data_IF_480942211144
#
_entry.id   IF_480942211144
#
_cell.length_a   1.000
_cell.length_b   1.000
_cell.length_c   1.000
_cell.angle_alpha   90.00
_cell.angle_beta   90.00
_cell.angle_gamma   90.00
#
_symmetry.space_group_name_H-M   'P 1'
#
loop_
_entity.id
_entity.type
_entity.pdbx_description
1 polymer ?
#
# COMPACT_ATOMS: atom_id res chain seq x y z
N UNK A 1 -18.53 25.01 1.96
CA UNK A 1 -19.01 24.26 3.19
C UNK A 1 -17.93 23.13 3.46
N UNK A 2 -17.09 22.52 3.53
CA UNK A 2 -15.88 21.91 3.16
C UNK A 2 -16.61 20.86 4.22
N UNK A 3 -16.88 19.74 3.56
CA UNK A 3 -17.55 18.25 3.99
C UNK A 3 -16.24 17.85 5.14
N UNK A 4 -16.59 17.51 6.58
CA UNK A 4 -15.63 17.40 7.82
C UNK A 4 -15.46 15.87 7.47
N UNK A 5 -15.10 15.01 6.83
CA UNK A 5 -14.76 13.64 7.14
C UNK A 5 -14.45 12.99 8.05
N UNK A 6 -13.80 13.95 8.77
CA UNK A 6 -13.12 13.22 10.32
C UNK A 6 -13.51 12.66 11.25
N UNK A 7 -14.61 12.18 11.38
CA UNK A 7 -15.64 11.77 12.37
C UNK A 7 -15.55 10.23 12.24
N UNK A 8 -15.24 9.56 11.49
CA UNK A 8 -15.45 7.86 10.94
C UNK A 8 -14.23 7.16 11.37
N UNK A 9 -14.10 6.57 12.21
CA UNK A 9 -13.29 5.72 12.86
C UNK A 9 -12.60 5.05 11.56
N UNK A 10 -11.31 5.12 11.00
CA UNK A 10 -10.52 4.37 10.53
C UNK A 10 -10.18 3.22 10.48
N UNK A 11 -10.44 1.80 10.47
CA UNK A 11 -9.85 0.69 10.90
C UNK A 11 -9.16 0.33 9.78
N UNK A 12 -8.24 -0.33 10.04
CA UNK A 12 -7.05 -1.74 9.19
C UNK A 12 -7.64 -2.74 9.28
N UNK A 13 -7.86 -2.81 7.96
CA UNK A 13 -8.01 -4.11 6.79
C UNK A 13 -6.73 -4.84 6.08
N UNK A 14 -6.50 -6.35 5.97
CA UNK A 14 -5.90 -6.97 5.02
C UNK A 14 -6.92 -7.29 3.53
N UNK A 15 -6.20 -6.44 2.37
CA UNK A 15 -6.81 -6.98 1.67
C UNK A 15 -5.74 -7.71 0.53
N UNK A 16 -6.49 -8.44 -0.20
CA UNK A 16 -5.62 -9.63 -1.13
C UNK A 16 -4.91 -8.61 -2.71
N UNK A 17 -3.78 -8.58 -2.19
CA UNK A 17 -3.34 -7.58 -3.54
C UNK A 17 -3.21 -8.46 -4.42
N UNK A 18 -2.47 -10.09 -4.63
CA UNK A 18 -2.30 -11.04 -5.67
C UNK A 18 -2.84 -12.34 -4.42
N UNK A 19 -3.51 -12.96 -5.33
CA UNK A 19 -3.59 -14.48 -4.69
C UNK A 19 -3.12 -15.31 -5.84
N UNK A 20 -2.65 -16.61 -5.81
CA UNK A 20 -2.62 -18.42 -6.16
C UNK A 20 -2.97 -17.61 -7.08
N UNK A 21 -4.67 -17.22 -7.20
CA UNK A 21 -5.66 -17.37 -8.16
C UNK A 21 -5.83 -15.75 -8.48
N UNK A 22 -6.17 -15.17 -9.61
CA UNK A 22 -7.13 -13.91 -9.99
C UNK A 22 -8.21 -13.70 -9.15
N UNK A 23 -9.24 -14.80 -8.87
CA UNK A 23 -10.51 -14.62 -8.83
C UNK A 23 -10.21 -14.35 -7.03
N UNK A 24 -8.97 -14.50 -6.60
CA UNK A 24 -8.50 -14.04 -5.17
C UNK A 24 -8.13 -12.48 -4.80
N UNK A 25 -8.15 -11.62 -6.19
CA UNK A 25 -7.73 -10.07 -6.23
C UNK A 25 -8.52 -9.71 -5.59
N UNK A 26 -8.73 -8.55 -4.33
CA UNK A 26 -9.80 -7.37 -3.74
C UNK A 26 -10.27 -8.01 -3.02
N UNK A 27 -9.96 -9.35 -2.82
CA UNK A 27 -11.03 -10.17 -1.47
C UNK A 27 -10.61 -9.09 0.32
N UNK A 28 -11.22 -8.57 0.49
CA UNK A 28 -11.21 -7.94 2.14
C UNK A 28 -11.36 -8.66 3.13
N UNK A 29 -10.38 -8.26 4.10
CA UNK A 29 -10.90 -9.30 5.52
C UNK A 29 -10.17 -8.22 7.07
N UNK A 30 -11.33 -8.25 7.75
CA UNK A 30 -11.01 -7.48 8.62
C UNK A 30 -12.66 -6.69 8.30
N UNK A 31 -12.78 -5.60 9.52
CA UNK A 31 -12.57 -5.02 10.22
C UNK A 31 -11.79 -5.93 11.58
N UNK A 32 -10.76 -6.00 12.34
CA UNK A 32 -10.43 -7.47 13.75
C UNK A 32 -11.05 -6.86 15.02
N UNK A 33 -11.82 -7.15 15.27
CA UNK A 33 -12.62 -7.33 16.85
C UNK A 33 -12.02 -8.16 17.60
N UNK A 34 -11.61 -9.39 17.30
CA UNK A 34 -10.76 -10.22 18.08
C UNK A 34 -9.25 -11.01 16.90
N UNK A 35 -8.10 -11.60 17.72
CA UNK A 35 -7.14 -12.26 17.05
C UNK A 35 -8.23 -13.34 16.08
N UNK A 36 -7.75 -13.40 14.80
CA UNK A 36 -8.27 -14.17 13.87
C UNK A 36 -6.85 -15.13 13.00
N UNK A 37 -7.13 -15.99 13.27
CA UNK A 37 -6.36 -17.46 12.52
C UNK A 37 -6.63 -17.29 10.95
N UNK A 38 -5.35 -17.12 10.28
CA UNK A 38 -4.90 -16.84 8.57
C UNK A 38 -4.42 -18.11 8.48
N UNK A 39 -4.53 -19.27 7.86
CA UNK A 39 -4.43 -19.78 6.94
C UNK A 39 -4.84 -20.90 5.74
N UNK A 40 -4.54 -21.42 5.13
CA UNK A 40 -4.45 -23.29 4.23
C UNK A 40 -6.15 -23.57 4.50
N UNK A 41 -6.21 -24.12 5.32
CA UNK A 41 -7.17 -24.80 6.39
C UNK A 41 -6.92 -24.85 7.61
N UNK A 42 -7.59 -23.44 8.30
CA UNK A 42 -7.11 -23.13 10.16
C UNK A 42 -7.83 -24.25 10.59
N UNK A 43 -7.45 -24.74 11.79
CA UNK A 43 -7.69 -25.85 12.69
C UNK A 43 -8.74 -25.04 13.72
N UNK A 44 -8.24 -23.74 14.06
CA UNK A 44 -9.27 -23.00 15.08
C UNK A 44 -10.10 -21.69 14.74
N UNK A 45 -11.38 -21.14 15.37
CA UNK A 45 -11.81 -19.97 14.86
C UNK A 45 -11.90 -19.25 16.23
N UNK A 46 -12.14 -17.39 15.61
CA UNK A 46 -12.15 -17.36 14.17
C UNK A 46 -11.10 -17.68 13.48
N UNK A 47 -11.33 -17.42 11.95
CA UNK A 47 -10.10 -18.16 11.03
C UNK A 47 -10.92 -17.72 9.99
N UNK A 48 -9.55 -17.47 8.97
CA UNK A 48 -9.89 -17.26 7.54
C UNK A 48 -9.05 -17.99 6.55
N UNK A 49 -9.55 -19.06 5.77
CA UNK A 49 -9.12 -19.46 4.42
C UNK A 49 -8.59 -18.83 3.53
N UNK A 50 -7.34 -19.09 3.52
CA UNK A 50 -6.56 -18.78 2.44
C UNK A 50 -5.92 -19.88 1.11
N UNK A 51 -6.82 -20.05 0.16
CA UNK A 51 -6.83 -21.27 -0.88
C UNK A 51 -5.10 -20.94 -1.92
N UNK A 52 -4.37 -21.33 -1.19
CA UNK A 52 -2.42 -21.16 -1.37
C UNK A 52 -2.01 -22.51 -0.81
N UNK A 53 -1.47 -23.36 -1.66
CA UNK A 53 -0.86 -24.46 -1.17
C UNK A 53 0.41 -24.21 -0.20
N UNK A 54 1.05 -22.88 -0.50
CA UNK A 54 2.57 -23.10 0.22
C UNK A 54 2.13 -22.46 1.57
N UNK A 55 0.62 -22.09 2.29
CA UNK A 55 0.15 -21.53 3.35
C UNK A 55 0.51 -23.08 3.83
N UNK A 56 0.64 -22.74 5.49
CA UNK A 56 0.60 -23.31 6.78
C UNK A 56 -0.73 -23.90 6.70
N UNK A 57 -1.13 -24.95 7.24
CA UNK A 57 -2.70 -24.96 7.80
C UNK A 57 -3.36 -23.68 8.46
N UNK A 58 -2.47 -23.40 9.71
CA UNK A 58 -2.03 -22.45 10.64
C UNK A 58 -1.27 -21.76 10.52
N UNK A 59 -1.59 -20.39 9.73
CA UNK A 59 -0.11 -19.85 9.17
C UNK A 59 0.20 -18.54 9.97
N UNK A 60 -0.56 -17.83 10.22
CA UNK A 60 -0.53 -16.35 10.77
C UNK A 60 -1.41 -15.46 11.63
N UNK A 61 -1.56 -15.00 12.30
CA UNK A 61 -2.52 -14.47 13.60
C UNK A 61 -2.63 -13.09 13.18
N UNK A 62 -3.70 -12.69 13.36
CA UNK A 62 -3.91 -10.89 12.78
C UNK A 62 -4.68 -10.88 14.37
N UNK A 63 -4.32 -9.53 15.32
CA UNK A 63 -5.11 -9.56 16.00
C UNK A 63 -4.84 -7.46 16.25
N UNK A 64 -5.70 -6.87 16.92
CA UNK A 64 -5.89 -5.42 16.97
C UNK A 64 -5.96 -5.43 18.88
N UNK A 65 -4.47 -4.44 18.92
CA UNK A 65 -4.60 -3.94 19.99
C UNK A 65 -5.49 -2.70 20.95
N UNK A 66 -5.58 -2.51 21.89
CA UNK A 66 -6.59 -1.81 22.33
C UNK A 66 -6.52 -0.01 22.16
N UNK A 67 -5.30 -0.03 21.93
CA UNK A 67 -4.82 1.58 20.94
C UNK A 67 -5.14 1.55 19.57
N UNK A 68 -5.81 0.51 18.96
CA UNK A 68 -6.34 0.00 17.73
C UNK A 68 -4.63 -0.05 16.34
N UNK A 69 -3.65 -0.54 17.34
CA UNK A 69 -2.08 -1.14 16.48
C UNK A 69 -2.50 -2.82 15.80
N UNK A 70 -2.41 -2.98 14.41
CA UNK A 70 -2.83 -3.74 13.95
C UNK A 70 -1.21 -4.83 14.30
N UNK A 71 -1.43 -5.96 14.73
CA UNK A 71 -0.17 -6.75 14.98
C UNK A 71 -0.80 -8.00 14.12
N UNK A 72 0.50 -8.45 13.61
CA UNK A 72 0.57 -10.14 12.63
C UNK A 72 1.88 -10.74 13.73
N UNK A 73 1.75 -12.41 13.41
CA UNK A 73 2.13 -12.88 14.13
C UNK A 73 1.76 -14.58 13.34
N UNK A 74 3.36 -14.83 12.58
CA UNK A 74 4.00 -16.43 12.18
C UNK A 74 3.79 -17.16 13.59
N UNK A 75 3.23 -18.19 13.17
CA UNK A 75 3.17 -19.34 13.90
C UNK A 75 4.12 -20.73 13.82
N UNK A 76 5.60 -20.18 13.45
CA UNK A 76 6.25 -20.80 13.47
C UNK A 76 6.75 -21.73 11.36
N UNK A 77 5.99 -21.11 10.37
CA UNK A 77 5.98 -21.84 9.84
C UNK A 77 6.95 -22.09 8.78
N UNK A 78 6.02 -22.75 7.83
CA UNK A 78 7.57 -23.30 6.78
C UNK A 78 7.99 -22.11 6.03
N UNK A 79 7.01 -21.51 5.12
CA UNK A 79 7.82 -20.64 4.19
C UNK A 79 7.65 -18.97 4.92
N UNK A 80 7.24 -19.27 6.34
CA UNK A 80 7.69 -17.79 6.92
C UNK A 80 6.06 -16.70 6.71
N UNK A 81 6.00 -15.51 7.75
CA UNK A 81 5.37 -14.77 6.86
C UNK A 81 5.82 -13.52 6.76
N UNK A 82 6.16 -13.14 5.91
CA UNK A 82 6.86 -11.43 5.02
C UNK A 82 6.44 -10.20 5.51
N UNK A 83 6.88 -9.43 6.19
CA UNK A 83 6.11 -7.77 6.51
C UNK A 83 7.55 -7.17 5.59
N UNK A 84 7.21 -6.66 4.10
CA UNK A 84 7.98 -5.94 3.32
C UNK A 84 8.87 -6.77 3.19
N UNK A 85 10.14 -6.19 3.58
CA UNK A 85 11.43 -6.80 3.11
C UNK A 85 11.49 -8.16 4.67
N UNK A 86 11.12 -7.91 5.45
CA UNK A 86 11.72 -9.11 6.72
C UNK A 86 10.66 -10.22 6.87
N UNK A 87 11.39 -11.49 6.99
CA UNK A 87 10.35 -12.50 7.32
C UNK A 87 10.52 -13.09 9.03
N UNK A 88 9.11 -12.78 8.93
CA UNK A 88 8.38 -12.91 10.21
C UNK A 88 8.51 -14.51 10.58
N UNK A 89 9.45 -15.27 11.10
CA UNK A 89 9.29 -16.36 11.93
C UNK A 89 9.56 -16.82 13.54
N UNK A 90 7.86 -17.18 13.95
CA UNK A 90 7.66 -17.17 14.91
C UNK A 90 7.80 -16.07 15.82
N UNK A 91 7.47 -14.84 15.05
CA UNK A 91 8.15 -13.67 15.97
C UNK A 91 6.44 -13.43 15.41
N UNK A 92 6.15 -11.91 16.18
CA UNK A 92 5.11 -10.98 16.63
C UNK A 92 5.79 -9.47 15.33
N UNK A 93 4.79 -9.02 14.75
CA UNK A 93 5.31 -7.53 14.47
C UNK A 93 3.90 -6.63 14.26
N UNK A 94 3.78 -5.62 14.64
CA UNK A 94 2.88 -4.35 14.47
C UNK A 94 3.16 -4.51 12.78
N UNK A 95 1.97 -4.12 11.90
CA UNK A 95 1.99 -3.42 10.85
C UNK A 95 1.12 -2.26 10.74
N UNK A 96 1.28 -1.50 9.70
CA UNK A 96 0.58 -0.42 9.19
C UNK A 96 0.43 -0.20 7.84
N UNK A 97 -0.78 0.65 7.87
CA UNK A 97 -1.41 0.97 6.21
C UNK A 97 -0.58 0.97 5.30
N UNK A 98 -0.29 0.48 4.21
CA UNK A 98 0.86 0.29 2.98
C UNK A 98 1.38 -0.87 3.63
N UNK A 99 1.74 -1.15 4.11
CA UNK A 99 2.67 -2.20 4.15
C UNK A 99 2.04 -3.98 3.59
N UNK A 100 3.07 -4.40 2.99
CA UNK A 100 2.65 -5.88 2.24
C UNK A 100 2.97 -7.14 2.98
N UNK A 101 2.00 -7.63 3.08
CA UNK A 101 2.48 -8.98 3.86
C UNK A 101 2.12 -10.55 2.94
N UNK A 102 2.81 -10.95 3.13
CA UNK A 102 3.63 -12.28 1.87
C UNK A 102 3.07 -13.57 2.92
N UNK A 103 1.88 -14.25 2.43
CA UNK A 103 1.87 -15.83 2.77
C UNK A 103 1.76 -16.72 1.59
N UNK A 104 3.30 -17.05 1.38
CA UNK A 104 3.12 -18.27 0.36
C UNK A 104 3.35 -17.29 -0.63
N UNK A 105 2.38 -17.86 -1.53
CA UNK A 105 2.15 -16.73 -3.05
C UNK A 105 0.88 -15.89 -3.12
N UNK A 106 0.53 -15.57 -1.79
CA UNK A 106 -0.55 -14.82 -1.46
C UNK A 106 0.11 -13.80 -0.79
N UNK A 107 -0.07 -12.66 -1.44
CA UNK A 107 0.58 -10.83 -1.46
C UNK A 107 -1.14 -9.77 -1.09
N UNK A 108 -0.82 -9.89 0.82
CA UNK A 108 -1.81 -8.74 1.18
C UNK A 108 -1.18 -7.65 1.83
N UNK A 109 -2.31 -6.45 1.83
CA UNK A 109 -1.73 -4.86 1.47
C UNK A 109 -2.69 -4.37 2.75
N UNK A 110 -2.06 -4.38 4.24
CA UNK A 110 -2.92 -3.30 5.08
C UNK A 110 -2.84 -2.14 4.58
N UNK A 111 -4.93 -1.90 4.56
CA UNK A 111 -5.22 -0.37 4.15
C UNK A 111 -6.16 0.18 5.46
N UNK A 112 -6.41 1.17 5.51
CA UNK A 112 -7.41 1.78 6.53
C UNK A 112 -8.69 1.72 5.50
N UNK A 113 -9.66 0.96 6.30
CA UNK A 113 -10.91 1.24 5.62
C UNK A 113 -11.72 1.93 6.70
N UNK A 114 -12.77 3.21 5.64
CA UNK A 114 -14.02 4.11 6.62
C UNK A 114 -15.17 3.46 6.06
N UNK A 115 -16.02 3.06 6.64
CA UNK A 115 -17.61 2.25 6.47
C UNK A 115 -18.22 3.50 5.15
N UNK A 116 -18.71 2.77 3.99
CA UNK A 116 -19.04 3.99 3.60
C UNK A 116 -20.73 4.24 4.02
N UNK A 117 -21.55 5.30 3.72
CA UNK A 117 -22.78 5.67 3.87
C UNK A 117 -23.54 5.02 2.89
N UNK A 118 -24.98 5.03 3.25
CA UNK A 118 -26.04 4.58 2.58
C UNK A 118 -25.91 5.81 0.97
N UNK A 119 -25.21 6.57 1.23
CA UNK A 119 -25.34 7.71 0.44
C UNK A 119 -24.59 7.23 -0.67
N UNK A 120 -23.35 6.21 -0.37
CA UNK A 120 -22.04 6.55 -1.18
C UNK A 120 -22.11 5.43 -2.11
N UNK A 121 -23.35 4.82 -2.52
CA UNK A 121 -23.70 3.29 -3.57
C UNK A 121 -23.98 4.07 -4.56
N UNK A 122 -23.83 5.45 -5.10
CA UNK A 122 -23.91 5.52 -6.68
C UNK A 122 -22.42 4.87 -7.28
N UNK A 123 -22.95 4.06 -8.37
CA UNK A 123 -21.81 3.89 -8.96
C UNK A 123 -21.15 4.97 -9.86
N UNK A 124 -20.17 4.75 -9.64
CA UNK A 124 -19.34 5.91 -10.87
C UNK A 124 -19.84 5.75 -12.11
N UNK A 125 -20.08 6.85 -12.95
CA UNK A 125 -20.41 6.59 -14.59
C UNK A 125 -19.11 5.27 -14.82
N UNK A 126 -19.71 5.22 -15.97
CA UNK A 126 -19.13 4.03 -16.78
C UNK A 126 -17.78 4.92 -17.56
N UNK A 127 -16.71 4.84 -16.92
CA UNK A 127 -15.64 6.20 -17.31
C UNK A 127 -14.81 5.69 -18.55
N UNK A 128 -15.18 4.34 -18.72
CA UNK A 128 -14.41 3.61 -20.50
C UNK A 128 -13.36 3.21 -19.87
N UNK A 129 -12.59 2.72 -21.00
CA UNK A 129 -11.38 1.94 -21.25
C UNK A 129 -10.57 2.90 -20.99
N UNK A 130 -9.95 3.98 -21.32
CA UNK A 130 -8.94 4.95 -20.99
C UNK A 130 -8.29 4.97 -19.91
N UNK A 131 -9.41 4.62 -18.82
CA UNK A 131 -9.17 4.72 -17.74
C UNK A 131 -8.69 3.32 -16.46
N UNK A 132 -8.22 2.51 -17.16
CA UNK A 132 -7.45 1.26 -16.47
C UNK A 132 -6.24 1.42 -15.60
N UNK A 133 -5.30 2.58 -16.29
CA UNK A 133 -4.27 3.36 -16.20
C UNK A 133 -3.95 3.60 -14.38
N UNK A 134 -5.87 4.21 -14.07
CA UNK A 134 -5.52 5.14 -12.75
C UNK A 134 -5.57 4.26 -11.67
N UNK A 135 -6.15 3.04 -11.80
CA UNK A 135 -6.98 2.26 -10.99
C UNK A 135 -7.98 2.38 -10.93
N UNK A 136 -8.27 1.32 -10.01
CA UNK A 136 -10.10 0.99 -9.36
C UNK A 136 -10.05 0.74 -7.58
N UNK A 137 -9.04 1.04 -7.32
CA UNK A 137 -8.91 0.74 -5.72
C UNK A 137 -9.71 1.53 -5.10
N UNK A 138 -9.86 1.98 -3.71
CA UNK A 138 -10.68 2.46 -2.87
C UNK A 138 -10.82 3.76 -2.72
N UNK A 139 -9.05 4.66 -2.48
CA UNK A 139 -8.50 5.78 -2.61
C UNK A 139 -9.15 6.59 -4.23
N UNK A 140 -8.90 5.57 -4.86
CA UNK A 140 -9.12 6.39 -6.46
C UNK A 140 -10.55 6.66 -6.75
N UNK A 141 -11.46 5.36 -6.01
CA UNK A 141 -13.20 5.54 -6.50
C UNK A 141 -13.44 6.68 -5.33
N UNK A 142 -12.33 7.21 -4.13
CA UNK A 142 -12.54 8.36 -3.34
C UNK A 142 -12.40 9.46 -3.80
N UNK A 143 -11.38 9.72 -4.83
CA UNK A 143 -10.63 10.65 -5.50
C UNK A 143 -11.65 11.06 -6.99
N UNK A 144 -12.61 10.16 -7.51
CA UNK A 144 -13.31 9.81 -8.20
C UNK A 144 -14.43 10.60 -8.16
N UNK A 145 -14.94 10.10 -6.87
CA UNK A 145 -16.27 10.84 -6.21
C UNK A 145 -16.14 12.36 -6.07
N UNK A 146 -15.07 12.54 -5.41
CA UNK A 146 -14.58 14.18 -5.03
C UNK A 146 -14.67 14.66 -6.71
N UNK A 147 -14.23 14.51 -7.71
CA UNK A 147 -14.38 14.99 -9.31
C UNK A 147 -15.94 15.38 -9.13
N UNK A 148 -16.42 14.01 -9.08
CA UNK A 148 -17.79 14.67 -9.44
C UNK A 148 -18.74 15.39 -8.44
N UNK A 149 -18.12 15.57 -6.78
CA UNK A 149 -18.81 16.76 -6.47
C UNK A 149 -18.54 17.73 -5.80
N UNK A 150 -17.53 18.30 -6.70
CA UNK A 150 -16.69 19.17 -6.69
C UNK A 150 -17.15 20.22 -7.92
N UNK A 151 -18.03 19.11 -8.85
CA UNK A 151 -19.64 19.90 -9.58
C UNK A 151 -18.83 20.05 -10.84
N UNK A 152 -19.82 20.49 -11.96
CA UNK A 152 -19.93 20.40 -13.08
C UNK A 152 -19.66 22.08 -13.47
N UNK A 153 -19.33 22.94 -12.66
CA UNK A 153 -19.11 24.05 -12.72
C UNK A 153 -18.55 24.87 -12.03
N UNK A 154 -17.37 25.32 -12.13
CA UNK A 154 -16.14 25.53 -11.23
C UNK A 154 -14.87 25.92 -11.63
N UNK A 155 -13.73 26.64 -11.57
CA UNK A 155 -12.67 26.35 -11.67
C UNK A 155 -12.16 25.42 -10.66
N UNK A 156 -11.33 24.11 -11.25
CA UNK A 156 -10.70 22.93 -10.26
C UNK A 156 -9.18 22.91 -10.59
N UNK A 157 -8.29 23.12 -9.10
CA UNK A 157 -7.20 22.47 -9.18
C UNK A 157 -6.78 21.19 -8.81
N UNK A 158 -6.12 20.77 -9.61
CA UNK A 158 -5.18 19.63 -9.25
C UNK A 158 -4.09 19.10 -8.90
N UNK A 159 -3.68 18.70 -7.16
CA UNK A 159 -2.35 18.54 -6.89
C UNK A 159 -1.77 17.04 -7.84
N UNK A 160 -1.05 17.03 -8.74
CA UNK A 160 -0.52 15.93 -9.25
C UNK A 160 0.90 15.39 -8.67
N UNK A 161 0.91 14.08 -8.62
CA UNK A 161 2.85 13.85 -8.20
C UNK A 161 3.79 14.12 -9.29
N UNK A 162 2.85 13.87 -11.06
CA UNK A 162 3.76 13.44 -11.91
C UNK A 162 3.10 14.49 -12.94
N UNK A 163 3.45 15.07 -14.16
CA UNK A 163 3.03 15.06 -15.54
C UNK A 163 1.79 13.85 -16.02
N UNK A 164 2.50 12.81 -15.87
CA UNK A 164 1.62 11.35 -16.69
C UNK A 164 0.22 11.68 -15.77
N UNK A 165 0.22 11.60 -14.11
CA UNK A 165 -0.29 11.68 -13.15
C UNK A 165 -1.68 12.80 -13.77
N UNK A 166 -1.27 13.86 -13.51
CA UNK A 166 -2.00 15.77 -14.59
C UNK A 166 -2.47 14.95 -15.89
N UNK A 167 -2.00 14.36 -16.74
CA UNK A 167 -2.41 13.87 -17.69
C UNK A 167 -3.88 13.12 -17.73
N UNK A 168 -3.59 12.04 -17.22
CA UNK A 168 -4.59 11.26 -16.71
C UNK A 168 -5.52 11.97 -15.87
N UNK A 169 -5.54 13.07 -14.50
CA UNK A 169 -6.50 13.52 -14.06
C UNK A 169 -7.06 14.24 -14.85
N UNK A 170 -6.42 14.68 -15.95
CA UNK A 170 -7.53 15.52 -16.71
C UNK A 170 -7.91 15.57 -17.95
N UNK A 171 -7.86 13.84 -18.15
CA UNK A 171 -8.95 12.69 -18.81
C UNK A 171 -9.88 12.62 -18.31
N UNK A 172 -9.57 12.41 -16.75
CA UNK A 172 -10.71 11.85 -16.12
C UNK A 172 -12.07 12.97 -15.91
N UNK A 173 -11.48 14.17 -15.35
CA UNK A 173 -12.23 15.18 -15.06
C UNK A 173 -12.73 15.78 -16.68
N UNK A 174 -12.26 15.69 -17.85
CA UNK A 174 -13.20 15.48 -19.15
C UNK A 174 -14.19 14.64 -19.78
N UNK A 175 -14.06 14.04 -19.02
CA UNK A 175 -15.00 12.60 -19.38
C UNK A 175 -16.24 12.76 -18.60
N UNK A 176 -15.88 13.01 -17.09
CA UNK A 176 -16.95 13.49 -16.30
C UNK A 176 -17.60 14.55 -16.78
N UNK A 177 -17.23 15.88 -17.21
CA UNK A 177 -17.13 17.35 -17.41
C UNK A 177 -18.41 17.33 -19.31
N UNK A 178 -17.98 15.84 -19.71
CA UNK A 178 -18.42 15.76 -21.44
C UNK A 178 -17.96 16.87 -22.05
N UNK A 179 -16.77 17.07 -21.54
CA UNK A 179 -15.42 18.17 -22.75
C UNK A 179 -14.89 17.04 -23.06
N UNK A 180 -14.40 17.70 -24.80
CA UNK A 180 -13.54 17.11 -25.69
C UNK A 180 -12.17 17.73 -25.05
N UNK A 181 -11.29 16.95 -24.75
CA UNK A 181 -9.76 17.22 -24.73
C UNK A 181 -9.01 17.28 -26.31
N UNK A 182 -8.51 18.16 -26.23
CA UNK A 182 -7.50 18.77 -27.67
C UNK A 182 -6.30 19.14 -26.43
N UNK A 183 -5.25 18.57 -27.25
CA UNK A 183 -4.07 19.22 -26.96
C UNK A 183 -3.14 19.98 -27.90
N UNK A 184 -3.42 21.18 -27.68
CA UNK A 184 -3.13 22.21 -28.45
C UNK A 184 -1.54 22.29 -28.49
N UNK A 185 -0.37 22.28 -29.39
CA UNK A 185 0.85 22.98 -29.93
C UNK A 185 0.81 24.20 -29.77
N UNK A 186 1.83 24.72 -28.67
CA UNK A 186 1.92 26.18 -28.88
C UNK A 186 1.68 27.54 -29.15
N UNK A 187 0.53 27.56 -29.09
CA UNK A 187 0.31 29.47 -29.78
C UNK A 187 -0.91 29.78 -29.60
N UNK A 188 -1.81 28.87 -28.72
CA UNK A 188 -3.28 29.61 -27.31
C UNK A 188 -3.90 29.67 -28.07
N UNK A 189 -5.32 29.01 -28.36
CA UNK A 189 -6.13 29.04 -27.20
C UNK A 189 -7.04 27.53 -27.83
N UNK A 190 -7.14 26.98 -27.02
CA UNK A 190 -8.48 25.80 -26.99
C UNK A 190 -9.66 25.65 -27.01
N UNK A 191 -10.65 25.54 -27.24
CA UNK A 191 -12.30 25.83 -27.07
C UNK A 191 -12.46 24.30 -26.34
N UNK A 192 -11.87 23.76 -25.90
CA UNK A 192 -12.85 22.77 -24.78
C UNK A 192 -11.38 22.50 -23.84
N UNK A 193 -11.73 22.22 -22.71
CA UNK A 193 -11.06 21.85 -21.51
C UNK A 193 -9.59 22.69 -21.50
N UNK A 194 -9.33 23.67 -20.51
CA UNK A 194 -8.08 24.18 -20.67
C UNK A 194 -7.00 23.58 -19.31
N UNK A 195 -5.80 22.53 -19.67
CA UNK A 195 -5.36 22.04 -18.33
C UNK A 195 -3.98 23.08 -18.50
N UNK A 196 -3.63 24.18 -17.48
CA UNK A 196 -2.67 24.62 -17.11
C UNK A 196 -1.76 23.99 -16.39
N UNK A 197 -0.77 23.73 -17.01
CA UNK A 197 0.31 23.55 -15.72
C UNK A 197 0.90 24.79 -15.49
N UNK A 198 0.54 24.77 -13.96
CA UNK A 198 1.23 25.76 -12.68
C UNK A 198 2.51 25.47 -12.27
N UNK A 199 3.43 26.42 -12.44
CA UNK A 199 4.56 26.39 -11.21
C UNK A 199 4.27 26.96 -10.10
N UNK A 200 4.40 26.47 -9.14
CA UNK A 200 4.25 26.77 -7.78
C UNK A 200 4.82 27.67 -7.39
N UNK A 201 5.74 28.25 -8.25
CA UNK A 201 6.96 29.13 -7.54
C UNK A 201 6.32 31.13 -8.16
N UNK A 202 5.59 30.95 -9.43
CA UNK A 202 4.70 31.90 -9.62
C UNK A 202 3.24 32.36 -8.96
N UNK A 203 2.76 33.62 -9.36
CA UNK A 203 1.65 34.32 -9.09
C UNK A 203 0.33 33.43 -10.29
N UNK A 204 -0.56 33.08 -8.96
CA UNK A 204 -1.44 31.88 -9.70
C UNK A 204 -2.41 32.98 -10.49
N UNK A 205 -2.83 31.93 -11.60
CA UNK A 205 -3.16 32.18 -13.07
C UNK A 205 -4.58 32.72 -12.99
N UNK A 206 -4.83 33.76 -13.99
CA UNK A 206 -6.61 34.16 -13.52
C UNK A 206 -7.67 33.12 -13.88
N UNK A 207 -8.72 32.60 -13.05
CA UNK A 207 -9.10 31.15 -12.97
C UNK A 207 -10.40 31.27 -13.43
N UNK A 208 -10.90 30.63 -15.18
CA UNK A 208 -12.12 30.35 -15.63
C UNK A 208 -13.17 29.70 -14.97
N UNK A 209 -14.27 30.05 -14.71
CA UNK A 209 -15.20 28.83 -15.01
C UNK A 209 -14.94 27.54 -15.25
N UNK A 210 -14.76 27.26 -16.09
CA UNK A 210 -14.40 25.92 -16.26
C UNK A 210 -13.14 25.22 -17.14
N UNK A 211 -12.22 26.05 -16.12
CA UNK A 211 -10.24 25.56 -16.15
C UNK A 211 -10.17 24.35 -15.52
N UNK A 212 -9.08 23.71 -16.21
CA UNK A 212 -8.66 23.01 -14.91
C UNK A 212 -7.27 23.12 -14.51
N UNK A 213 -6.27 23.29 -13.48
CA UNK A 213 -5.19 23.50 -13.23
C UNK A 213 -3.97 22.79 -12.84
N UNK A 214 -3.46 21.93 -13.44
CA UNK A 214 -2.69 21.10 -12.64
C UNK A 214 -1.42 21.76 -12.24
N UNK A 215 -1.09 21.08 -11.20
CA UNK A 215 0.33 21.38 -9.98
C UNK A 215 0.40 20.54 -9.81
N UNK A 216 2.66 20.25 -9.46
CA UNK A 216 2.99 19.54 -9.15
C UNK A 216 3.04 19.62 -7.37
N UNK A 217 2.61 18.17 -7.06
CA UNK A 217 3.16 18.35 -5.70
C UNK A 217 4.11 18.73 -4.82
N UNK A 218 5.38 18.97 -5.51
CA UNK A 218 6.78 19.18 -5.16
C UNK A 218 7.02 20.91 -5.22
N UNK A 219 6.12 21.37 -4.29
CA UNK A 219 6.24 22.42 -4.03
C UNK A 219 5.86 23.90 -2.88
N UNK A 220 6.41 24.77 -1.67
CA UNK A 220 5.10 25.24 -0.96
C UNK A 220 4.62 25.90 -1.85
N UNK A 221 2.72 25.37 -1.50
CA UNK A 221 1.66 26.49 -1.95
C UNK A 221 2.11 27.93 -1.50
N UNK A 222 2.50 28.99 -1.84
CA UNK A 222 2.20 30.72 -1.13
C UNK A 222 0.26 30.63 -1.50
N UNK A 223 0.12 30.22 -0.39
CA UNK A 223 -1.52 30.66 -0.42
C UNK A 223 -1.14 32.08 -0.38
N UNK A 224 -1.76 32.96 -0.95
CA UNK A 224 -1.38 34.29 -0.54
C UNK A 224 -2.74 34.62 -1.95
N UNK A 225 -2.76 34.46 -3.07
CA UNK A 225 -4.57 34.74 -3.96
C UNK A 225 -4.89 33.65 -4.66
N UNK A 226 -6.40 33.19 -3.97
CA UNK A 226 -7.67 33.25 -5.34
C UNK A 226 -8.57 32.21 -4.53
N UNK A 227 -9.53 33.01 -3.60
CA UNK A 227 -10.22 32.51 -2.69
C UNK A 227 -11.54 31.19 -3.14
N UNK A 228 -11.54 31.42 -4.37
CA UNK A 228 -12.93 30.90 -5.29
C UNK A 228 -12.65 29.44 -6.06
N UNK A 229 -11.84 28.52 -5.21
CA UNK A 229 -11.37 27.32 -6.59
C UNK A 229 -11.73 26.04 -5.69
N UNK A 230 -11.89 24.84 -6.14
CA UNK A 230 -11.94 23.90 -5.60
C UNK A 230 -10.56 22.92 -5.90
N UNK A 231 -9.83 22.24 -4.79
CA UNK A 231 -8.71 21.60 -4.81
C UNK A 231 -8.63 20.32 -4.61
N UNK A 232 -8.02 19.41 -5.24
CA UNK A 232 -7.97 17.88 -5.63
C UNK A 232 -6.81 17.67 -5.69
N UNK A 233 -6.57 16.54 -4.50
CA UNK A 233 -4.69 15.93 -4.96
C UNK A 233 -5.11 14.73 -5.41
N UNK A 234 -4.07 14.44 -6.78
CA UNK A 234 -4.49 12.89 -6.97
C UNK A 234 -3.46 12.27 -5.51
N UNK A 235 -4.38 10.90 -5.63
CA UNK A 235 -3.32 9.84 -4.87
C UNK A 235 -1.90 9.48 -5.45
N UNK A 236 -0.95 9.56 -4.79
CA UNK A 236 0.70 8.97 -5.07
C UNK A 236 0.53 7.33 -5.78
N UNK A 237 1.36 6.82 -6.39
CA UNK A 237 1.40 5.32 -6.53
C UNK A 237 1.45 4.62 -5.10
N UNK A 238 2.23 5.41 -4.39
CA UNK A 238 2.28 4.68 -2.64
C UNK A 238 1.20 4.42 -1.85
N UNK A 239 0.34 5.28 -2.37
CA UNK A 239 -0.85 6.34 -1.52
C UNK A 239 -2.00 4.49 -2.30
N UNK A 240 -1.95 4.07 -3.05
CA UNK A 240 -2.57 3.67 -3.98
C UNK A 240 -1.97 1.89 -4.42
N UNK A 241 -1.01 1.73 -3.33
CA UNK A 241 -0.02 0.37 -3.79
C UNK A 241 -0.83 -1.05 -4.12
N UNK A 242 -2.21 -1.37 -3.63
CA UNK A 242 -3.23 -2.10 -4.49
C UNK A 242 -3.92 -1.89 -5.64
N UNK A 243 -3.32 -0.77 -6.38
CA UNK A 243 -4.03 -0.94 -7.87
C UNK A 243 -2.82 -1.45 -8.36
N UNK A 244 -1.60 -1.44 -7.96
CA UNK A 244 -0.18 -2.11 -8.33
C UNK A 244 0.09 -3.20 -9.37
N UNK A 245 -0.94 -4.34 -8.58
CA UNK A 245 -0.43 -5.25 -9.31
C UNK A 245 -1.42 -5.39 -10.54
N UNK A 246 -3.22 -4.62 -10.66
CA UNK A 246 -3.58 -4.68 -11.75
C UNK A 246 -2.87 -3.40 -12.36
N UNK A 247 -2.35 -2.30 -11.86
CA UNK A 247 -1.82 -1.79 -12.94
C UNK A 247 -0.48 -2.18 -13.73
N UNK A 248 0.03 -3.13 -13.22
CA UNK A 248 1.34 -3.76 -13.87
C UNK A 248 1.07 -4.97 -14.56
N UNK A 249 -0.48 -5.48 -14.73
CA UNK A 249 -0.63 -6.21 -15.33
C UNK A 249 -1.34 -5.30 -16.81
N UNK A 250 -2.12 -4.46 -16.59
CA UNK A 250 -2.45 -3.57 -17.92
C UNK A 250 -1.40 -2.95 -18.82
N UNK A 251 0.00 -2.36 -17.87
CA UNK A 251 0.75 -2.17 -18.53
C UNK A 251 1.82 -2.77 -19.35
N UNK A 252 1.94 -3.67 -18.76
CA UNK A 252 2.44 -5.00 -19.58
C UNK A 252 1.96 -5.43 -20.79
N UNK A 253 0.37 -5.82 -20.74
CA UNK A 253 -0.42 -6.19 -21.62
C UNK A 253 0.09 -4.96 -22.95
N UNK A 254 -0.41 -4.01 -22.61
CA UNK A 254 -0.13 -3.09 -23.72
C UNK A 254 0.67 -2.71 -24.01
N UNK A 255 2.19 -3.57 -23.97
CA UNK A 255 3.35 -3.34 -24.10
C UNK A 255 3.56 -4.64 -24.94
N UNK A 256 3.22 -5.57 -24.45
CA UNK A 256 3.72 -7.11 -24.83
C UNK A 256 2.27 -7.64 -25.76
N UNK A 257 1.38 -6.82 -25.80
CA UNK A 257 -0.52 -8.05 -26.34
C UNK A 257 -1.03 -8.90 -25.64
N UNK A 258 -0.43 -9.18 -24.30
CA UNK A 258 -0.59 -10.06 -23.38
C UNK A 258 -0.38 -9.95 -21.91
N UNK A 259 -0.91 -10.74 -21.00
CA UNK A 259 -0.56 -10.60 -19.91
C UNK A 259 0.33 -11.20 -19.30
N UNK A 260 1.59 -11.14 -19.57
CA UNK A 260 2.53 -12.49 -18.96
C UNK A 260 2.60 -12.50 -17.80
N UNK A 261 3.19 -14.03 -17.50
CA UNK A 261 3.29 -14.52 -15.70
C UNK A 261 4.24 -13.89 -15.19
N UNK A 262 4.35 -13.74 -13.77
CA UNK A 262 4.74 -12.73 -12.97
C UNK A 262 5.58 -14.03 -11.42
N UNK A 263 6.79 -13.79 -10.76
CA UNK A 263 6.99 -14.71 -10.15
C UNK A 263 6.79 -13.56 -8.99
N UNK A 264 5.81 -14.47 -7.71
CA UNK A 264 5.38 -13.65 -6.40
C UNK A 264 6.94 -13.16 -5.59
N UNK A 265 7.92 -13.19 -5.71
CA UNK A 265 9.08 -12.97 -5.56
C UNK A 265 9.04 -11.16 -6.13
N UNK A 266 9.04 -11.22 -7.54
CA UNK A 266 9.30 -10.18 -7.98
C UNK A 266 8.01 -8.86 -7.73
N UNK A 267 6.30 -9.42 -7.95
CA UNK A 267 5.17 -8.86 -7.51
C UNK A 267 5.63 -8.17 -6.18
N UNK A 268 5.96 -9.23 -5.36
CA UNK A 268 6.47 -8.62 -3.88
C UNK A 268 7.42 -7.38 -3.22
N UNK A 269 8.42 -7.77 -4.36
CA UNK A 269 9.48 -6.68 -4.31
C UNK A 269 8.76 -5.10 -5.00
N UNK A 270 8.23 -5.17 -6.05
CA UNK A 270 7.39 -4.79 -6.68
C UNK A 270 6.76 -3.60 -5.33
N UNK A 271 5.79 -4.46 -5.01
CA UNK A 271 4.61 -3.81 -3.94
C UNK A 271 5.47 -3.09 -2.90
N UNK A 272 6.85 -3.98 -2.61
CA UNK A 272 7.67 -2.60 -1.77
C UNK A 272 8.58 -1.99 -1.75
N UNK A 273 8.53 -1.69 -2.94
CA UNK A 273 9.14 -0.79 -3.83
C UNK A 273 8.56 0.49 -3.54
N UNK A 274 9.20 1.98 -2.76
CA UNK A 274 9.00 2.80 -2.38
C UNK A 274 7.95 4.25 -3.27
N UNK A 275 8.31 4.05 -4.28
CA UNK A 275 7.76 4.55 -5.64
C UNK A 275 7.41 6.20 -5.31
N UNK A 276 8.68 6.57 -5.03
CA UNK A 276 9.09 8.14 -4.80
C UNK A 276 8.28 8.78 -6.06
N UNK A 277 9.04 8.19 -7.24
CA UNK A 277 8.34 8.56 -8.58
C UNK A 277 7.35 8.13 -8.71
N UNK A 278 6.06 8.69 -9.28
CA UNK A 278 4.67 8.71 -9.24
C UNK A 278 4.72 7.31 -10.85
N UNK A 279 2.84 7.44 -10.81
CA UNK A 279 2.97 6.35 -12.46
C UNK A 279 3.92 6.48 -13.13
N UNK A 280 4.84 7.50 -13.74
CA UNK A 280 6.21 7.41 -14.20
C UNK A 280 7.55 6.81 -14.05
N UNK A 281 7.43 6.74 -12.68
CA UNK A 281 8.47 5.44 -12.63
C UNK A 281 7.93 4.29 -12.57
N UNK A 282 6.71 3.70 -12.67
CA UNK A 282 6.20 2.43 -12.99
C UNK A 282 6.38 2.62 -14.21
N UNK A 283 5.81 3.05 -15.33
CA UNK A 283 5.63 3.00 -16.78
C UNK A 283 7.52 2.90 -16.81
N UNK A 284 8.19 3.46 -16.92
CA UNK A 284 9.92 3.40 -16.73
C UNK A 284 10.27 2.36 -16.48
N UNK A 285 9.76 1.19 -15.54
CA UNK A 285 10.33 -0.04 -15.05
C UNK A 285 9.48 -0.97 -16.24
N UNK A 286 8.35 -0.49 -16.19
CA UNK A 286 6.87 -1.64 -17.28
C UNK A 286 7.52 -1.66 -18.39
N UNK A 287 8.38 -0.52 -19.11
CA UNK A 287 9.22 -0.50 -20.81
C UNK A 287 10.34 -1.40 -20.43
N UNK A 288 11.08 -1.17 -19.29
CA UNK A 288 12.79 -1.89 -19.49
C UNK A 288 12.55 -3.22 -18.72
N UNK A 289 11.43 -3.45 -18.61
CA UNK A 289 10.58 -5.10 -18.62
C UNK A 289 10.32 -5.54 -19.73
N UNK A 290 9.35 -5.01 -20.33
CA UNK A 290 9.18 -5.27 -21.85
C UNK A 290 10.13 -5.38 -22.93
N UNK A 291 11.20 -4.55 -22.54
CA UNK A 291 12.46 -4.57 -23.42
C UNK A 291 13.30 -6.11 -23.07
N UNK A 292 13.74 -6.55 -21.74
CA UNK A 292 14.39 -6.96 -21.41
C UNK A 292 14.05 -8.69 -21.57
N UNK A 293 12.27 -9.04 -21.49
CA UNK A 293 11.44 -9.88 -21.22
C UNK A 293 11.72 -11.19 -22.64
N UNK A 294 12.26 -12.32 -22.91
CA UNK A 294 11.73 -13.18 -23.99
C UNK A 294 10.25 -13.52 -24.27
N UNK A 295 9.85 -13.91 -24.93
CA UNK A 295 8.96 -14.70 -25.13
C UNK A 295 8.23 -15.80 -24.60
N UNK A 296 7.48 -15.72 -23.85
CA UNK A 296 6.96 -17.01 -22.53
C UNK A 296 7.97 -17.02 -21.94
N UNK A 297 8.80 -16.17 -21.42
CA UNK A 297 9.46 -16.31 -20.07
C UNK A 297 8.36 -15.82 -19.36
N UNK A 298 8.30 -16.00 -18.02
CA UNK A 298 8.03 -15.14 -16.44
C UNK A 298 8.57 -14.39 -16.08
N UNK A 299 8.51 -13.34 -15.54
CA UNK A 299 9.02 -11.85 -14.70
C UNK A 299 9.40 -12.49 -13.90
N UNK A 300 10.48 -12.58 -13.72
CA UNK A 300 11.31 -12.60 -12.02
C UNK A 300 11.97 -11.48 -11.82
N UNK A 301 12.57 -11.53 -10.21
CA UNK A 301 13.46 -10.71 -9.46
C UNK A 301 14.42 -10.13 -10.40
N UNK A 302 15.05 -10.87 -11.23
CA UNK A 302 16.15 -10.49 -12.23
C UNK A 302 15.77 -9.43 -12.97
N UNK A 303 14.80 -9.46 -13.83
CA UNK A 303 14.39 -8.20 -14.41
C UNK A 303 14.16 -6.96 -13.75
N UNK A 304 13.64 -7.28 -12.42
CA UNK A 304 13.76 -5.78 -11.78
C UNK A 304 14.69 -5.23 -11.07
N UNK A 305 15.40 -6.34 -10.62
CA UNK A 305 17.27 -6.01 -10.39
C UNK A 305 18.49 -5.16 -11.35
N UNK A 306 18.09 -5.41 -12.56
CA UNK A 306 18.52 -4.18 -13.72
C UNK A 306 17.77 -3.04 -13.35
N UNK A 307 16.60 -2.67 -12.79
CA UNK A 307 16.37 -1.51 -12.78
C UNK A 307 16.07 -0.27 -11.33
N UNK A 308 17.63 -1.35 -10.62
CA UNK A 308 17.89 -0.86 -9.40
C UNK A 308 16.81 -0.79 -8.08
N UNK A 309 15.93 -1.88 -8.45
CA UNK A 309 14.22 -2.18 -7.43
C UNK A 309 15.43 -3.37 -6.39
N UNK A 310 15.16 -3.02 -5.25
CA UNK A 310 15.76 -3.75 -4.20
C UNK A 310 14.78 -5.17 -4.59
N UNK A 311 15.45 -6.31 -4.69
CA UNK A 311 14.66 -7.52 -4.85
C UNK A 311 14.67 -8.51 -3.54
N UNK A 312 13.34 -8.96 -3.15
CA UNK A 312 12.98 -10.14 -1.97
C UNK A 312 13.38 -11.24 -2.63
N UNK A 313 14.29 -12.07 -2.17
CA UNK A 313 14.41 -13.31 -2.41
C UNK A 313 14.03 -14.31 -1.31
N UNK A 314 13.14 -15.04 -1.69
CA UNK A 314 12.12 -15.68 -0.46
C UNK A 314 12.83 -17.11 -0.78
N UNK A 315 13.71 -17.68 -2.10
CA UNK A 315 13.94 -19.10 -2.12
C UNK A 315 15.57 -18.85 -1.43
N UNK A 316 16.37 -17.46 -1.54
CA UNK A 316 17.47 -18.16 -0.49
C UNK A 316 16.93 -18.27 1.40
N UNK A 317 17.10 -19.51 1.59
CA UNK A 317 17.23 -20.25 3.07
C UNK A 317 18.03 -19.28 3.59
N UNK A 318 17.35 -17.85 4.56
CA UNK A 318 17.95 -17.14 5.07
C UNK A 318 18.28 -18.08 6.60
N UNK A 319 19.56 -17.90 6.55
CA UNK A 319 19.64 -19.04 7.78
C UNK A 319 19.51 -17.80 8.88
N UNK A 320 18.48 -17.25 8.73
CA UNK A 320 17.96 -16.52 10.28
C UNK A 320 18.03 -16.88 11.60
N UNK A 321 19.44 -16.84 12.06
CA UNK A 321 19.07 -17.15 13.26
C UNK A 321 18.15 -17.08 14.25
N UNK A 322 17.49 -18.61 14.79
CA UNK A 322 16.21 -18.56 15.19
C UNK A 322 16.18 -17.54 16.26
N UNK A 323 16.04 -16.45 16.23
CA UNK A 323 15.54 -15.51 17.22
C UNK A 323 14.68 -16.29 18.23
N UNK A 324 14.53 -16.43 19.44
CA UNK A 324 14.22 -17.35 20.27
C UNK A 324 13.28 -16.33 20.64
N UNK A 325 11.78 -16.83 20.54
CA UNK A 325 10.88 -16.11 21.07
C UNK A 325 10.66 -15.53 22.22
N UNK A 326 10.05 -14.32 22.48
CA UNK A 326 10.47 -13.30 23.54
C UNK A 326 9.64 -13.89 24.63
N UNK A 327 10.34 -14.20 25.89
CA UNK A 327 9.38 -14.53 27.02
C UNK A 327 8.36 -13.62 27.43
N UNK A 328 7.35 -14.37 27.85
CA UNK A 328 6.30 -13.10 28.66
C UNK A 328 6.65 -12.45 29.43
N UNK A 329 5.97 -11.74 30.35
CA UNK A 329 5.99 -10.89 31.39
C UNK A 329 6.41 -11.69 32.92
N UNK A 330 5.71 -12.95 32.85
CA UNK A 330 5.93 -13.72 34.10
C UNK A 330 7.43 -14.49 33.91
N UNK A 331 7.29 -15.14 32.91
CA UNK A 331 8.80 -15.92 32.26
C UNK A 331 9.77 -14.73 32.94
N UNK A 332 9.67 -13.57 32.29
CA UNK A 332 10.79 -12.37 32.37
C UNK A 332 10.87 -12.20 34.15
N UNK A 333 10.23 -12.04 34.99
CA UNK A 333 10.02 -11.63 36.09
C UNK A 333 10.40 -12.70 37.29
N UNK A 334 9.81 -14.17 36.29
CA UNK A 334 10.93 -15.27 36.83
C UNK A 334 12.52 -15.60 36.57
N UNK A 335 12.25 -15.48 35.44
CA UNK A 335 14.43 -15.19 35.27
C UNK A 335 14.91 -14.43 35.84
N UNK A 336 14.58 -13.24 36.37
CA UNK A 336 14.86 -12.01 36.75
C UNK A 336 15.08 -12.55 38.21
N UNK A 337 14.16 -13.35 39.12
CA UNK A 337 13.99 -13.54 40.54
C UNK A 337 15.18 -14.99 40.90
N UNK A 338 15.54 -15.59 39.85
CA UNK A 338 16.08 -16.37 39.78
C UNK A 338 17.68 -16.00 39.58
N UNK A 339 18.27 -14.95 39.11
CA UNK A 339 19.42 -14.34 38.86
C UNK A 339 19.58 -13.36 39.57
N UNK A 340 18.60 -12.83 40.56
CA UNK A 340 18.54 -11.89 41.23
C UNK A 340 19.10 -10.34 40.71
N UNK A 341 18.08 -10.05 39.39
CA UNK A 341 18.17 -8.58 38.83
C UNK A 341 19.41 -8.60 37.96
N UNK A 342 19.96 -9.41 37.35
CA UNK A 342 21.52 -9.68 36.59
C UNK A 342 20.56 -9.94 35.08
N UNK A 343 20.56 -8.46 34.60
CA UNK A 343 20.62 -8.77 33.11
C UNK A 343 21.37 -9.27 32.38
N UNK A 344 22.62 -9.51 32.74
CA UNK A 344 23.71 -10.40 32.15
C UNK A 344 23.41 -11.60 32.15
N UNK A 345 23.31 -12.16 33.70
CA UNK A 345 22.86 -13.25 34.05
C UNK A 345 21.63 -14.01 33.09
N UNK A 346 20.48 -13.16 33.10
CA UNK A 346 19.41 -13.88 32.06
C UNK A 346 19.39 -13.89 30.53
N UNK A 347 20.57 -12.94 30.39
CA UNK A 347 20.73 -12.77 28.87
C UNK A 347 21.76 -14.00 28.24
N UNK A 348 22.65 -14.62 29.11
CA UNK A 348 23.29 -15.30 29.01
C UNK A 348 22.93 -17.04 29.36
N UNK A 349 21.70 -16.77 29.87
CA UNK A 349 20.99 -18.49 30.19
C UNK A 349 19.54 -17.93 29.30
N UNK A 350 19.16 -16.91 28.40
CA UNK A 350 18.45 -17.02 27.28
C UNK A 350 19.31 -17.14 26.20
N UNK A 351 20.79 -17.08 25.95
CA UNK A 351 21.02 -17.25 24.85
C UNK A 351 21.13 -15.94 23.77
N UNK A 352 20.55 -14.92 24.17
CA UNK A 352 20.52 -13.57 23.79
C UNK A 352 21.36 -12.68 23.86
N UNK A 353 21.17 -11.35 23.43
CA UNK A 353 22.16 -10.04 23.98
C UNK A 353 21.65 -9.41 24.74
N UNK A 354 22.14 -8.94 25.57
CA UNK A 354 21.69 -7.98 26.87
C UNK A 354 20.71 -6.33 26.83
N UNK A 355 20.91 -6.42 25.74
CA UNK A 355 20.21 -5.28 24.56
C UNK A 355 18.48 -5.62 24.59
N UNK A 356 18.73 -7.08 24.23
CA UNK A 356 17.35 -7.66 23.48
C UNK A 356 16.57 -8.25 25.00
N UNK A 357 17.39 -8.68 25.67
CA UNK A 357 16.56 -8.41 27.65
C UNK A 357 15.49 -6.91 27.84
N UNK A 358 16.83 -5.98 27.83
CA UNK A 358 16.61 -4.45 28.24
C UNK A 358 14.96 -4.15 27.22
N UNK A 359 14.89 -4.38 25.85
CA UNK A 359 14.18 -4.71 24.95
C UNK A 359 12.65 -5.01 25.41
N UNK A 360 13.13 -6.50 26.09
CA UNK A 360 11.58 -6.91 26.75
C UNK A 360 11.31 -6.64 28.01
N UNK A 361 12.23 -6.62 28.68
CA UNK A 361 12.10 -5.71 30.03
C UNK A 361 11.45 -3.91 29.51
N UNK A 362 11.51 -3.19 28.68
CA UNK A 362 11.00 -1.95 28.78
C UNK A 362 9.36 -2.01 28.02
N UNK A 363 9.39 -3.21 27.22
CA UNK A 363 8.04 -3.84 26.78
C UNK A 363 7.09 -3.67 27.48
N UNK A 364 7.62 -4.66 28.98
CA UNK A 364 6.59 -5.48 29.59
C UNK A 364 6.43 -4.31 30.93
N UNK A 365 7.08 -3.40 31.43
CA UNK A 365 7.18 -1.89 31.80
C UNK A 365 7.81 -2.55 33.54
N UNK A 366 8.89 -3.39 32.70
CA UNK A 366 9.95 -4.12 34.23
C UNK A 366 10.60 -3.75 34.32
N UNK A 367 11.45 -3.44 35.72
CA UNK A 367 12.67 -2.86 36.30
C UNK A 367 13.71 -4.24 37.05
N UNK A 368 14.70 -4.31 36.27
CA UNK A 368 15.58 -5.18 36.56
C UNK A 368 16.18 -4.85 38.00
N UNK A 369 16.09 -4.17 38.61
CA UNK A 369 16.40 -3.25 39.86
C UNK A 369 15.30 -3.57 40.95
N UNK A 370 14.57 -3.88 40.72
CA UNK A 370 13.44 -4.03 41.79
C UNK A 370 13.23 -5.50 41.76
N UNK A 371 14.25 -6.68 41.97
CA UNK A 371 14.51 -7.78 41.77
C UNK A 371 16.12 -8.12 42.07
N UNK A 372 16.88 -6.97 42.36
CA UNK A 372 18.38 -7.57 43.30
C UNK A 372 18.54 -7.79 44.97
#
# INVERSE_FOLDING_TARGET
MGVSWKDKAERLCLWVARGPERSQDGVRYGPFESSVLFGRNPGRTPSHELPDSSISRDHMTVAQDAEEHLFVEDLGTTNGTWIDRDCLRGESAAVSAGMCIRLGDTLLVVKSWVEPDETDQEEPADWGASESWIGHGPVIQDWRKGISQIGRAGPLWIRCPGYQDGLKALRAVAALRGLDLHMGAADGRPDSLFGMWHDPTEPAPPAAPNQVILELQDGPVTNEYVTDFSLLTMPSLCDRIEDLPALIDEGLRCRLGESPTMSTDALHSLLCHPWVGSIEELDAVLDSIAQSIRPMEQIDTKHLAAEGIEVINSSRKTKIKKRKTAPDADQLRALLLEHRGSVRACAQALGVDRKQVYRWLETHGIRAESFR
#
